data_IF_901282865456
#
_entry.id   IF_901282865456
#
_cell.length_a   1.000
_cell.length_b   1.000
_cell.length_c   1.000
_cell.angle_alpha   90.00
_cell.angle_beta   90.00
_cell.angle_gamma   90.00
#
_symmetry.space_group_name_H-M   'P 1'
#
loop_
_entity.id
_entity.type
_entity.pdbx_description
1 polymer ?
#
# COMPACT_ATOMS: atom_id res chain seq x y z
N UNK A 1 -67.33 -23.54 1.09
CA UNK A 1 -66.74 -23.40 2.41
C UNK A 1 -64.88 -22.74 1.51
N UNK A 2 -65.44 -21.28 2.05
CA UNK A 2 -64.32 -20.22 1.45
C UNK A 2 -63.03 -19.69 2.69
N UNK A 3 -61.84 -20.82 1.71
CA UNK A 3 -60.51 -20.79 2.67
C UNK A 3 -60.48 -19.15 2.68
N UNK A 4 -60.43 -18.40 3.04
CA UNK A 4 -60.19 -16.83 3.18
C UNK A 4 -58.95 -17.14 3.98
N UNK A 5 -57.06 -17.21 3.42
CA UNK A 5 -56.31 -16.98 3.70
C UNK A 5 -55.83 -15.42 4.03
N UNK A 6 -55.63 -15.42 5.27
CA UNK A 6 -55.49 -13.92 5.66
C UNK A 6 -54.09 -13.54 6.35
N UNK A 7 -53.08 -13.87 5.57
CA UNK A 7 -51.93 -13.36 6.03
C UNK A 7 -50.81 -13.34 5.43
N UNK A 8 -51.09 -13.04 3.86
CA UNK A 8 -49.21 -13.55 3.07
C UNK A 8 -49.22 -12.11 2.00
N UNK A 9 -49.55 -11.10 2.64
CA UNK A 9 -49.36 -10.01 2.19
C UNK A 9 -48.63 -9.08 3.41
N UNK A 10 -48.90 -9.09 4.29
CA UNK A 10 -47.76 -8.46 5.22
C UNK A 10 -46.46 -9.10 5.30
N UNK A 11 -46.39 -10.10 5.32
CA UNK A 11 -44.53 -10.98 4.95
C UNK A 11 -44.19 -10.95 3.47
N UNK A 12 -45.18 -10.85 2.64
CA UNK A 12 -44.64 -9.98 1.17
C UNK A 12 -44.10 -9.01 1.62
N UNK A 13 -44.93 -8.21 2.15
CA UNK A 13 -44.39 -6.71 2.29
C UNK A 13 -43.27 -6.50 3.06
N UNK A 14 -43.03 -7.10 4.09
CA UNK A 14 -41.90 -7.29 5.03
C UNK A 14 -40.37 -7.61 4.26
N UNK A 15 -40.70 -8.69 3.45
CA UNK A 15 -39.68 -9.64 2.52
C UNK A 15 -39.31 -8.59 1.58
N UNK A 16 -39.87 -8.25 1.05
CA UNK A 16 -40.15 -6.94 -0.25
C UNK A 16 -39.21 -5.85 0.25
N UNK A 17 -39.31 -5.31 1.29
CA UNK A 17 -38.60 -3.97 2.10
C UNK A 17 -37.33 -4.58 2.47
N UNK A 18 -37.24 -5.64 3.24
CA UNK A 18 -36.02 -6.30 4.14
C UNK A 18 -35.26 -6.61 2.34
N UNK A 19 -35.50 -7.07 1.25
CA UNK A 19 -34.64 -7.45 -0.11
C UNK A 19 -34.48 -5.73 -0.74
N UNK A 20 -35.31 -5.31 -0.66
CA UNK A 20 -34.97 -3.49 -1.27
C UNK A 20 -33.76 -2.71 -0.53
N UNK A 21 -34.06 -3.02 0.81
CA UNK A 21 -32.92 -2.49 1.90
C UNK A 21 -31.73 -3.32 1.48
N UNK A 22 -31.61 -4.24 1.39
CA UNK A 22 -30.14 -4.80 1.55
C UNK A 22 -29.71 -5.13 -0.01
N UNK A 23 -30.44 -4.88 -1.05
CA UNK A 23 -30.05 -5.06 -2.33
C UNK A 23 -29.22 -3.06 -2.15
N UNK A 24 -30.07 -2.05 -1.71
CA UNK A 24 -29.70 -0.48 -1.70
C UNK A 24 -28.64 -0.88 -0.68
N UNK A 25 -27.96 -1.01 0.27
CA UNK A 25 -27.14 -1.11 1.18
C UNK A 25 -25.78 -2.01 0.54
N UNK A 26 -26.57 -3.47 -0.51
CA UNK A 26 -25.07 -3.91 -0.74
C UNK A 26 -24.98 -2.96 -2.04
N UNK A 27 -25.56 -2.56 -2.64
CA UNK A 27 -25.17 -1.30 -4.02
C UNK A 27 -24.04 -0.11 -3.84
N UNK A 28 -24.97 0.74 -2.19
CA UNK A 28 -24.14 1.44 -1.86
C UNK A 28 -22.72 0.79 -1.72
N UNK A 29 -22.64 -0.18 -0.85
CA UNK A 29 -21.32 -0.72 -0.16
C UNK A 29 -20.67 -0.91 -1.57
N UNK A 30 -20.50 -1.21 -2.91
CA UNK A 30 -20.09 -1.53 -3.99
C UNK A 30 -19.63 -0.69 -4.73
N UNK A 31 -20.66 0.55 -4.82
CA UNK A 31 -20.42 1.96 -5.38
C UNK A 31 -19.36 2.84 -4.38
N UNK A 32 -19.54 2.65 -3.04
CA UNK A 32 -18.09 3.19 -2.21
C UNK A 32 -16.91 2.46 -1.93
N UNK A 33 -16.90 1.12 -2.74
CA UNK A 33 -15.10 -0.10 -2.23
C UNK A 33 -14.28 1.10 -2.97
N UNK A 34 -14.78 0.92 -4.22
CA UNK A 34 -13.67 1.54 -4.74
C UNK A 34 -12.88 2.97 -4.69
N UNK A 35 -13.84 3.90 -3.87
CA UNK A 35 -13.37 5.03 -3.85
C UNK A 35 -12.87 5.07 -2.45
N UNK A 36 -12.50 4.41 -1.61
CA UNK A 36 -11.96 3.66 -0.03
C UNK A 36 -10.52 2.98 -0.63
N UNK A 37 -10.83 2.08 -1.76
CA UNK A 37 -8.90 1.77 -2.15
C UNK A 37 -8.76 2.03 -3.11
N UNK A 38 -8.75 3.22 -3.90
CA UNK A 38 -8.26 4.29 -4.29
C UNK A 38 -7.52 5.23 -3.13
N UNK A 39 -8.05 5.42 -2.38
CA UNK A 39 -7.49 6.56 -0.99
C UNK A 39 -6.59 5.54 -0.07
N UNK A 40 -6.79 3.99 0.11
CA UNK A 40 -5.71 2.95 0.38
C UNK A 40 -4.81 2.63 -0.11
N UNK A 41 -4.73 2.57 -1.49
CA UNK A 41 -3.88 2.11 -2.10
C UNK A 41 -2.71 2.42 -2.02
N UNK A 42 -1.53 1.08 -2.24
CA UNK A 42 0.52 1.42 -2.68
C UNK A 42 -0.08 1.72 -3.84
N UNK A 43 -0.75 1.21 -4.88
CA UNK A 43 -0.22 1.53 -6.50
C UNK A 43 0.64 3.35 -6.66
N UNK A 44 0.27 3.93 -6.55
CA UNK A 44 0.52 5.01 -6.66
C UNK A 44 1.86 5.18 -6.32
N UNK A 45 1.88 5.04 -4.76
CA UNK A 45 3.64 5.33 -4.00
C UNK A 45 4.70 4.38 -4.91
N UNK A 46 4.27 3.21 -4.96
CA UNK A 46 5.13 2.39 -5.73
C UNK A 46 5.11 2.33 -7.47
N UNK A 47 4.37 3.00 -7.93
CA UNK A 47 4.36 3.69 -9.08
C UNK A 47 5.50 4.83 -9.14
N UNK A 48 5.55 5.80 -8.48
CA UNK A 48 6.34 6.68 -8.05
C UNK A 48 7.60 6.70 -7.87
N UNK A 49 7.94 5.28 -7.45
CA UNK A 49 9.20 5.15 -6.77
C UNK A 49 9.44 4.56 -7.81
N UNK A 50 8.92 3.33 -8.70
CA UNK A 50 9.39 3.00 -10.11
C UNK A 50 9.83 3.79 -11.46
N UNK A 51 9.02 5.08 -11.15
CA UNK A 51 9.71 6.01 -11.92
C UNK A 51 10.94 6.61 -11.78
N UNK A 52 11.64 6.28 -10.61
CA UNK A 52 13.06 6.94 -10.37
C UNK A 52 13.41 5.82 -9.96
N UNK A 53 13.65 4.56 -9.74
CA UNK A 53 14.53 3.55 -9.86
C UNK A 53 15.36 3.23 -10.94
N UNK A 54 16.79 3.57 -11.29
CA UNK A 54 17.84 3.44 -11.96
C UNK A 54 17.55 1.62 -12.75
N UNK A 55 17.63 2.29 -14.45
CA UNK A 55 17.54 0.66 -14.80
C UNK A 55 18.61 0.01 -14.70
N UNK A 56 19.88 0.43 -13.78
CA UNK A 56 20.67 -0.57 -13.53
C UNK A 56 20.41 -1.32 -11.60
N UNK A 57 19.46 -1.03 -11.30
CA UNK A 57 19.12 -1.27 -10.24
C UNK A 57 18.62 -2.59 -10.17
N UNK A 58 19.70 -3.75 -9.63
CA UNK A 58 19.42 -4.98 -9.78
C UNK A 58 18.57 -5.75 -7.72
N UNK A 59 19.17 -4.55 -7.17
CA UNK A 59 19.10 -5.31 -5.93
C UNK A 59 17.96 -4.37 -5.04
N UNK A 60 17.09 -3.91 -4.19
CA UNK A 60 16.52 -3.39 -3.85
C UNK A 60 16.24 -3.96 -2.05
N UNK A 61 16.71 -3.46 -1.03
CA UNK A 61 16.64 -4.00 0.68
C UNK A 61 15.74 -3.13 1.17
N UNK A 62 15.09 -4.07 2.03
CA UNK A 62 14.06 -2.98 2.97
C UNK A 62 14.47 -3.87 4.78
N UNK A 63 13.64 -2.86 5.50
CA UNK A 63 14.22 -3.70 6.59
C UNK A 63 12.73 -4.45 7.02
N UNK A 64 12.98 -5.77 7.74
CA UNK A 64 12.17 -6.58 7.64
C UNK A 64 10.89 -5.99 8.30
N UNK A 65 10.55 -5.29 8.97
CA UNK A 65 9.33 -4.91 9.96
C UNK A 65 8.53 -4.23 8.81
N UNK A 66 8.88 -3.91 7.22
CA UNK A 66 8.21 -3.39 6.55
C UNK A 66 7.33 -4.61 5.50
N UNK A 67 6.85 -5.04 6.02
CA UNK A 67 6.19 -6.32 5.42
C UNK A 67 5.30 -6.11 4.16
N UNK A 68 4.12 -5.04 4.80
CA UNK A 68 3.31 -4.86 3.68
C UNK A 68 3.93 -3.47 2.56
N UNK A 69 5.17 -3.45 2.66
CA UNK A 69 6.19 -2.53 1.26
C UNK A 69 6.39 -4.00 0.97
N UNK A 70 6.70 -5.18 1.34
CA UNK A 70 7.42 -5.95 0.79
C UNK A 70 5.85 -6.57 -0.62
N UNK A 71 4.97 -7.13 0.69
CA UNK A 71 3.78 -7.70 -0.39
C UNK A 71 3.46 -6.40 -1.73
N UNK A 72 3.45 -5.10 -0.82
CA UNK A 72 2.77 -3.64 -1.87
C UNK A 72 3.64 -3.97 -3.20
N UNK A 73 5.23 -4.17 -3.01
CA UNK A 73 6.27 -3.78 -4.15
C UNK A 73 6.23 -5.20 -5.41
N UNK A 74 6.02 -6.57 -4.29
CA UNK A 74 5.71 -7.32 -4.96
C UNK A 74 4.39 -7.54 -5.91
N UNK A 75 3.40 -7.10 -5.58
CA UNK A 75 1.95 -7.29 -6.13
C UNK A 75 2.05 -6.33 -7.00
N UNK A 76 2.11 -4.75 -6.47
CA UNK A 76 2.10 -3.34 -8.01
C UNK A 76 3.28 -3.59 -8.92
N UNK A 77 4.61 -3.94 -8.58
CA UNK A 77 6.13 -3.77 -9.62
C UNK A 77 6.51 -5.12 -10.02
N UNK A 78 5.86 -6.02 -9.27
CA UNK A 78 6.74 -7.56 -9.51
C UNK A 78 8.27 -7.40 -8.79
N UNK A 79 8.40 -6.31 -7.97
CA UNK A 79 9.74 -6.89 -7.46
C UNK A 79 9.96 -7.27 -6.01
N UNK A 80 10.76 -8.16 -6.16
CA UNK A 80 11.13 -8.90 -4.41
C UNK A 80 12.06 -7.92 -3.92
N UNK A 81 11.52 -7.08 -2.69
CA UNK A 81 12.58 -6.55 -2.06
C UNK A 81 13.43 -7.01 -0.71
N UNK A 82 14.51 -7.47 -0.82
CA UNK A 82 15.39 -8.42 0.23
C UNK A 82 14.85 -7.71 1.44
N UNK A 83 14.59 -8.70 2.56
CA UNK A 83 14.63 -7.92 3.96
C UNK A 83 15.71 -8.26 4.52
N UNK A 84 15.84 -7.44 5.09
CA UNK A 84 17.46 -7.23 6.26
C UNK A 84 16.70 -6.59 7.79
N UNK A 85 17.59 -7.40 8.94
CA UNK A 85 17.35 -7.01 10.08
C UNK A 85 17.54 -5.30 10.50
N UNK A 86 16.29 -4.58 11.30
CA UNK A 86 16.26 -3.17 11.03
C UNK A 86 17.58 -3.37 12.26
N UNK A 87 18.20 -1.60 11.91
CA UNK A 87 19.45 -1.80 12.47
C UNK A 87 20.55 -1.93 12.25
N UNK A 88 20.49 -2.99 11.09
CA UNK A 88 22.21 -3.65 10.65
C UNK A 88 22.08 -2.68 8.95
N UNK A 89 22.96 -2.81 8.27
CA UNK A 89 23.38 -1.96 7.06
C UNK A 89 22.68 -2.94 5.80
N UNK A 90 21.88 -2.27 4.73
CA UNK A 90 21.40 -2.34 3.89
C UNK A 90 22.03 -3.67 2.56
N UNK A 91 21.97 -4.72 2.71
CA UNK A 91 22.91 -5.61 1.74
C UNK A 91 23.09 -4.75 0.11
N UNK A 92 21.87 -4.63 -0.75
CA UNK A 92 22.09 -3.56 -1.37
C UNK A 92 22.15 -2.58 -1.84
N UNK A 93 22.78 -1.89 -2.70
CA UNK A 93 23.19 -0.85 -3.09
C UNK A 93 21.77 0.11 -3.60
N UNK A 94 20.33 -0.07 -2.95
CA UNK A 94 19.64 0.76 -2.74
C UNK A 94 18.74 0.07 -2.04
N UNK A 95 18.01 0.89 -1.03
CA UNK A 95 17.63 0.75 0.43
C UNK A 95 16.18 1.62 -0.02
N UNK A 96 14.65 0.55 0.27
CA UNK A 96 13.61 1.08 0.58
C UNK A 96 13.51 1.88 2.19
N UNK A 97 13.26 2.79 2.07
CA UNK A 97 13.23 3.52 3.35
C UNK A 97 11.76 3.36 3.83
N UNK A 98 11.17 2.92 5.24
CA UNK A 98 9.68 2.93 5.58
C UNK A 98 9.79 4.22 6.82
N UNK A 99 9.12 5.03 7.30
CA UNK A 99 9.24 5.54 8.59
C UNK A 99 8.44 6.77 8.91
N UNK A 100 7.96 7.16 10.33
CA UNK A 100 7.28 8.21 10.13
C UNK A 100 7.76 9.41 9.48
N UNK A 101 7.11 10.38 8.73
CA UNK A 101 7.59 11.37 8.32
C UNK A 101 8.41 12.43 9.29
N UNK A 102 7.88 12.31 10.70
CA UNK A 102 9.07 12.77 11.49
C UNK A 102 10.41 12.65 12.15
N UNK A 103 10.87 11.23 11.96
CA UNK A 103 11.58 10.88 12.14
C UNK A 103 12.45 10.89 10.58
N UNK A 104 12.42 11.38 9.29
CA UNK A 104 12.94 11.73 8.45
C UNK A 104 13.85 10.37 7.52
N UNK A 105 14.21 10.62 6.71
CA UNK A 105 14.39 9.50 5.37
C UNK A 105 15.96 9.23 5.17
N UNK A 106 16.42 10.65 5.68
CA UNK A 106 18.05 10.72 5.24
C UNK A 106 18.96 9.75 6.09
N UNK A 107 20.21 9.18 5.55
CA UNK A 107 20.99 8.21 5.56
C UNK A 107 22.49 9.06 5.56
N UNK A 108 23.21 8.47 6.72
CA UNK A 108 24.70 8.70 6.71
C UNK A 108 25.12 7.78 5.01
N UNK A 109 26.20 8.24 4.43
CA UNK A 109 26.47 7.00 3.39
C UNK A 109 25.08 7.15 2.25
N UNK A 110 23.70 7.38 2.06
CA UNK A 110 23.34 7.04 1.49
C UNK A 110 22.85 8.47 0.37
N UNK A 111 22.42 8.84 -0.39
CA UNK A 111 21.91 9.83 -1.30
C UNK A 111 20.32 8.90 -1.38
N UNK A 112 19.22 10.34 -0.98
CA UNK A 112 17.82 10.47 -1.32
C UNK A 112 17.37 10.24 -2.70
N UNK A 113 17.01 9.53 -3.36
CA UNK A 113 16.68 9.63 -4.80
C UNK A 113 15.15 9.57 -5.16
N UNK A 114 14.80 9.38 -4.49
CA UNK A 114 13.14 9.45 -4.40
C UNK A 114 12.18 9.72 -2.71
N UNK A 115 11.37 10.54 -3.05
CA UNK A 115 10.26 10.46 -1.78
C UNK A 115 8.88 10.23 -1.82
N UNK A 116 8.03 10.10 -0.87
CA UNK A 116 6.57 9.54 -1.43
C UNK A 116 6.23 8.74 -0.14
N UNK A 117 4.45 9.74 -0.19
CA UNK A 117 3.53 8.83 0.43
C UNK A 117 2.10 8.36 -0.26
N UNK A 118 1.29 7.35 0.37
CA UNK A 118 0.12 7.13 0.29
C UNK A 118 -0.65 8.37 0.21
N UNK A 119 -1.47 8.65 -0.82
CA UNK A 119 -2.25 9.43 -0.99
C UNK A 119 -3.25 10.56 0.31
N UNK A 120 -3.32 9.48 1.48
CA UNK A 120 -4.12 9.72 2.21
C UNK A 120 -3.34 10.01 3.86
N UNK A 121 -2.48 9.25 3.81
CA UNK A 121 -1.34 8.67 4.64
C UNK A 121 -0.43 10.13 4.76
N UNK A 122 -0.18 11.20 5.68
CA UNK A 122 0.75 11.98 5.44
C UNK A 122 1.99 11.70 6.57
N UNK A 123 1.31 10.80 7.59
CA UNK A 123 2.37 10.63 8.68
C UNK A 123 3.57 9.34 8.45
N UNK A 124 3.54 8.89 7.43
CA UNK A 124 4.53 7.61 6.92
C UNK A 124 4.99 8.38 5.48
N UNK A 125 6.14 8.08 5.72
CA UNK A 125 7.01 8.60 4.35
C UNK A 125 7.85 7.48 3.78
N UNK A 126 7.56 7.21 2.44
CA UNK A 126 8.57 6.39 1.85
C UNK A 126 9.88 6.88 1.23
N UNK A 127 10.83 6.01 1.37
CA UNK A 127 12.14 6.64 0.27
C UNK A 127 13.20 6.03 -0.11
N UNK A 128 13.48 6.17 -1.65
CA UNK A 128 14.23 5.14 -2.20
C UNK A 128 15.69 6.12 -2.16
N UNK A 129 16.59 5.45 -1.52
CA UNK A 129 17.77 5.91 -1.10
C UNK A 129 18.95 4.97 -1.73
N UNK A 130 20.24 5.49 -2.64
CA UNK A 130 20.93 4.90 -2.94
C UNK A 130 22.33 5.19 -2.52
N UNK A 131 23.26 3.63 -2.05
CA UNK A 131 24.41 4.06 -1.79
C UNK A 131 25.22 4.89 -2.08
N UNK A 132 25.91 6.14 -1.83
CA UNK A 132 26.90 6.61 -2.19
C UNK A 132 28.38 5.82 -2.30
N UNK A 133 28.82 6.40 -3.91
CA UNK A 133 30.41 5.39 -3.65
C UNK A 133 31.25 5.45 -2.51
N UNK A 134 31.28 4.82 -2.22
CA UNK A 134 32.66 4.81 -0.83
C UNK A 134 33.85 5.58 -1.68
N UNK A 135 34.32 6.90 -0.98
CA UNK A 135 35.71 7.33 -1.32
C UNK A 135 36.42 6.44 -1.66
N UNK A 136 37.88 5.73 -2.18
CA UNK A 136 38.43 5.36 -2.07
C UNK A 136 39.37 6.42 -1.20
N UNK A 137 39.62 5.57 -0.27
CA UNK A 137 41.07 6.44 0.72
C UNK A 137 42.37 6.12 -0.53
N UNK A 138 42.82 7.42 -0.38
CA UNK A 138 44.32 7.32 -1.24
C UNK A 138 45.16 6.60 -0.83
N UNK A 139 45.67 5.35 -1.26
CA UNK A 139 46.96 4.90 -0.71
C UNK A 139 47.89 5.38 -0.46
#
# INVERSE_FOLDING_TARGET
MALTRPHLRGRQAITNWAAGLTLLWGLGMTLWLPWFDAAKSYRPVVSSMLRKLPATATCIATENRNSLAMISWRYYAGIDLLSFPSGETPPCDYWLVVRSSEEGVAEPGWQVLWTGNRPREQNMTFALLQRLPQAKAPK
#
